data_IF_467743333447
#
_entry.id   IF_467743333447
#
_cell.length_a   1.000
_cell.length_b   1.000
_cell.length_c   1.000
_cell.angle_alpha   90.00
_cell.angle_beta   90.00
_cell.angle_gamma   90.00
#
_symmetry.space_group_name_H-M   'P 1'
#
loop_
_entity.id
_entity.type
_entity.pdbx_description
1 polymer ?
#
# COMPACT_ATOMS: atom_id res chain seq x y z
N UNK A 1 17.91 -27.78 46.20
CA UNK A 1 17.53 -27.94 44.65
C UNK A 1 16.94 -26.58 43.59
N UNK A 2 17.32 -25.62 43.81
CA UNK A 2 17.05 -24.46 43.61
C UNK A 2 18.02 -24.26 42.18
N UNK A 3 19.75 -24.36 42.57
CA UNK A 3 20.15 -24.24 41.33
C UNK A 3 20.41 -24.99 39.98
N UNK A 4 19.56 -26.45 40.32
CA UNK A 4 19.68 -27.12 38.86
C UNK A 4 18.89 -26.26 37.73
N UNK A 5 18.07 -26.21 37.82
CA UNK A 5 17.41 -24.96 36.86
C UNK A 5 17.67 -24.25 36.49
N UNK A 6 18.67 -23.24 37.03
CA UNK A 6 19.20 -21.47 36.34
C UNK A 6 20.19 -21.70 35.29
N UNK A 7 20.85 -23.46 35.54
CA UNK A 7 21.86 -23.71 34.13
C UNK A 7 20.70 -24.05 33.19
N UNK A 8 19.56 -24.70 33.32
CA UNK A 8 19.00 -25.01 31.97
C UNK A 8 18.36 -23.73 31.37
N UNK A 9 17.96 -22.87 32.31
CA UNK A 9 17.27 -21.28 31.79
C UNK A 9 18.63 -20.66 31.02
N UNK A 10 19.77 -20.81 31.52
CA UNK A 10 20.92 -19.77 30.99
C UNK A 10 21.39 -20.92 29.73
N UNK A 11 21.36 -21.87 29.28
CA UNK A 11 21.53 -22.87 27.97
C UNK A 11 20.13 -22.25 26.79
N UNK A 12 19.19 -22.24 27.77
CA UNK A 12 17.90 -21.71 26.74
C UNK A 12 17.93 -20.22 26.46
N UNK A 13 18.36 -19.56 27.30
CA UNK A 13 18.36 -18.22 26.80
C UNK A 13 19.71 -17.78 25.70
N UNK A 14 20.98 -18.64 25.85
CA UNK A 14 21.86 -18.36 24.78
C UNK A 14 21.54 -18.88 23.68
N UNK A 15 20.97 -19.93 23.78
CA UNK A 15 20.35 -20.76 22.38
C UNK A 15 19.24 -19.70 22.04
N UNK A 16 18.44 -18.87 22.59
CA UNK A 16 17.34 -17.99 22.11
C UNK A 16 18.21 -17.17 21.51
N UNK A 17 19.23 -16.55 22.44
CA UNK A 17 20.18 -14.90 21.56
C UNK A 17 20.88 -15.71 20.06
N UNK A 18 21.32 -16.60 20.24
CA UNK A 18 22.16 -17.49 18.91
C UNK A 18 21.11 -17.58 17.67
N UNK A 19 19.87 -18.16 17.99
CA UNK A 19 18.97 -18.00 16.98
C UNK A 19 18.06 -17.04 16.45
N UNK A 20 18.37 -15.42 17.34
CA UNK A 20 17.76 -14.43 17.48
C UNK A 20 18.58 -13.73 16.21
N UNK A 21 20.04 -13.77 16.44
CA UNK A 21 20.73 -13.19 15.62
C UNK A 21 21.02 -14.04 14.12
N UNK A 22 20.77 -15.34 14.14
CA UNK A 22 20.88 -15.85 12.78
C UNK A 22 19.56 -15.38 11.90
N UNK A 23 18.71 -15.77 12.72
CA UNK A 23 17.18 -14.60 12.05
C UNK A 23 17.55 -13.52 11.79
N UNK A 24 18.08 -12.66 12.42
CA UNK A 24 18.72 -11.10 12.02
C UNK A 24 19.22 -11.29 10.98
N UNK A 25 20.33 -12.11 11.01
CA UNK A 25 21.42 -12.10 9.58
C UNK A 25 20.93 -12.71 8.39
N UNK A 26 20.06 -13.90 8.29
CA UNK A 26 19.09 -13.74 7.27
C UNK A 26 18.20 -13.22 6.53
N UNK A 27 17.52 -12.70 7.49
CA UNK A 27 16.27 -11.45 7.15
C UNK A 27 17.09 -10.16 6.47
N UNK A 28 18.19 -10.33 6.77
CA UNK A 28 19.64 -8.72 5.97
C UNK A 28 19.80 -9.28 4.99
N UNK A 29 20.28 -10.64 4.96
CA UNK A 29 20.50 -11.05 3.51
C UNK A 29 19.17 -11.24 2.49
N UNK A 30 18.61 -11.78 2.87
CA UNK A 30 17.29 -11.68 2.04
C UNK A 30 16.71 -10.28 1.16
N UNK A 31 16.55 -9.26 2.63
CA UNK A 31 16.36 -8.03 2.17
C UNK A 31 17.29 -7.59 1.06
N UNK A 32 18.75 -7.77 1.17
CA UNK A 32 19.35 -6.82 0.63
C UNK A 32 19.40 -7.50 -1.11
N UNK A 33 19.43 -9.32 -0.85
CA UNK A 33 18.88 -9.35 -2.21
C UNK A 33 17.53 -9.06 -2.90
N UNK A 34 16.61 -8.77 -2.06
CA UNK A 34 15.45 -8.76 -2.77
C UNK A 34 15.68 -7.19 -3.23
N UNK A 35 16.40 -5.87 -2.31
CA UNK A 35 16.55 -4.76 -2.94
C UNK A 35 17.43 -4.81 -4.19
N UNK A 36 18.55 -5.52 -4.20
CA UNK A 36 19.44 -5.93 -5.45
C UNK A 36 18.46 -6.44 -7.06
N UNK A 37 17.62 -7.40 -7.22
CA UNK A 37 17.04 -8.17 -7.77
C UNK A 37 16.01 -6.60 -8.16
N UNK A 38 15.17 -5.92 -7.44
CA UNK A 38 14.60 -4.55 -7.78
C UNK A 38 15.02 -4.01 -8.37
N UNK A 39 16.17 -3.13 -7.94
CA UNK A 39 17.49 -2.45 -8.26
C UNK A 39 18.17 -2.97 -9.98
N UNK A 40 18.19 -3.77 -10.10
CA UNK A 40 18.72 -4.62 -11.73
C UNK A 40 17.21 -4.45 -12.73
N UNK A 41 15.84 -5.22 -12.16
CA UNK A 41 14.79 -4.80 -12.88
C UNK A 41 14.31 -3.66 -13.12
N UNK A 42 14.91 -2.83 -12.35
CA UNK A 42 15.05 -1.16 -12.62
C UNK A 42 15.46 -0.52 -14.03
N UNK A 43 16.74 -1.66 -13.35
CA UNK A 43 17.52 -0.74 -14.40
C UNK A 43 17.84 -1.41 -16.26
N UNK A 44 17.52 -2.61 -16.34
CA UNK A 44 16.47 -3.07 -17.26
C UNK A 44 15.77 -2.73 -18.03
N UNK A 45 14.59 -2.20 -17.80
CA UNK A 45 13.88 -1.37 -17.78
C UNK A 45 14.12 -0.08 -18.55
N UNK A 46 14.90 0.64 -17.38
CA UNK A 46 15.43 1.76 -18.53
C UNK A 46 16.31 1.61 -19.15
N UNK A 47 17.05 0.88 -19.57
CA UNK A 47 18.11 0.08 -20.16
C UNK A 47 17.07 -0.01 -22.21
N UNK A 48 15.91 -0.51 -22.01
CA UNK A 48 15.17 -0.75 -22.69
C UNK A 48 14.52 0.40 -23.46
N UNK A 49 13.88 1.55 -22.36
CA UNK A 49 13.43 2.35 -22.54
C UNK A 49 14.49 3.36 -23.44
N UNK A 50 15.41 3.44 -22.88
CA UNK A 50 16.35 4.62 -23.74
C UNK A 50 16.79 3.85 -25.33
N UNK A 51 16.87 2.06 -25.59
CA UNK A 51 16.80 1.65 -26.49
C UNK A 51 15.74 2.22 -27.63
N UNK A 52 14.61 2.18 -26.69
CA UNK A 52 13.18 2.30 -27.96
C UNK A 52 13.75 3.60 -28.03
N UNK A 53 13.75 4.66 -27.40
CA UNK A 53 13.77 6.18 -27.27
C UNK A 53 14.63 6.75 -28.71
N UNK A 54 15.91 5.71 -28.58
CA UNK A 54 16.87 5.71 -29.56
C UNK A 54 16.59 5.70 -30.82
N UNK A 55 15.99 4.05 -30.95
CA UNK A 55 15.16 3.55 -32.21
C UNK A 55 14.11 5.11 -32.88
N UNK A 56 13.06 5.56 -32.05
CA UNK A 56 12.15 5.87 -32.36
C UNK A 56 13.20 7.20 -32.84
N UNK A 57 14.08 7.97 -32.36
CA UNK A 57 14.78 9.43 -32.61
C UNK A 57 15.74 9.02 -34.17
N UNK A 58 15.78 7.87 -34.05
CA UNK A 58 16.75 7.60 -35.52
C UNK A 58 15.57 7.44 -36.69
N UNK A 59 14.49 6.81 -36.28
CA UNK A 59 13.46 6.80 -37.37
C UNK A 59 12.46 7.70 -37.71
N UNK A 60 12.17 8.21 -36.75
CA UNK A 60 11.43 9.51 -36.90
C UNK A 60 11.42 10.37 -37.87
N UNK A 61 10.36 10.86 -38.51
CA UNK A 61 10.62 12.23 -39.63
C UNK A 61 9.82 13.74 -39.19
N UNK A 62 10.84 14.92 -39.36
CA UNK A 62 10.56 15.94 -38.83
C UNK A 62 9.35 16.58 -39.60
N UNK A 63 8.87 16.43 -40.76
CA UNK A 63 7.76 16.51 -41.43
C UNK A 63 6.36 16.10 -40.59
N UNK A 64 6.51 14.78 -40.18
CA UNK A 64 5.52 13.97 -39.25
C UNK A 64 4.77 14.41 -38.20
N UNK A 65 6.09 14.55 -37.59
CA UNK A 65 6.28 15.67 -36.22
C UNK A 65 5.83 16.89 -36.34
N UNK A 66 5.75 17.62 -37.33
CA UNK A 66 5.50 18.68 -36.96
C UNK A 66 3.70 18.82 -37.76
N UNK A 67 3.36 18.06 -38.45
CA UNK A 67 2.07 17.71 -38.94
C UNK A 67 1.15 16.86 -37.17
N UNK A 68 1.61 16.02 -36.81
CA UNK A 68 1.28 15.70 -35.61
C UNK A 68 1.04 16.83 -34.37
N UNK A 69 1.93 17.70 -34.37
CA UNK A 69 1.74 18.59 -33.57
C UNK A 69 0.68 20.02 -33.89
N UNK A 70 0.88 20.08 -35.21
CA UNK A 70 -0.13 20.99 -35.69
C UNK A 70 -1.82 20.07 -35.31
N UNK A 71 -1.87 18.85 -35.92
CA UNK A 71 -3.39 18.50 -35.25
C UNK A 71 -3.63 18.33 -34.01
N UNK A 72 -2.76 18.32 -32.99
CA UNK A 72 -2.64 18.06 -31.65
C UNK A 72 -3.06 19.79 -30.85
N UNK A 73 -2.56 20.64 -31.98
CA UNK A 73 -2.45 21.97 -31.67
C UNK A 73 -3.96 22.72 -32.46
N UNK A 74 -4.51 22.20 -33.00
CA UNK A 74 -6.08 22.59 -34.34
C UNK A 74 -7.22 22.12 -33.25
N UNK A 75 -6.92 20.79 -33.13
CA UNK A 75 -7.83 19.83 -32.35
C UNK A 75 -7.82 20.22 -30.38
N UNK A 76 -7.12 20.49 -29.84
CA UNK A 76 -6.60 20.75 -28.40
C UNK A 76 -8.12 21.41 -27.88
N UNK A 77 -8.84 22.13 -28.11
CA UNK A 77 -10.55 22.49 -27.65
C UNK A 77 -11.43 21.42 -27.58
N UNK A 78 -11.52 20.60 -28.63
CA UNK A 78 -12.35 18.84 -28.56
C UNK A 78 -11.70 18.20 -27.48
N UNK A 79 -10.16 17.52 -28.01
CA UNK A 79 -9.45 16.93 -26.87
C UNK A 79 -9.83 17.29 -25.83
N UNK A 80 -9.69 18.90 -24.93
CA UNK A 80 -9.70 19.08 -24.03
C UNK A 80 -11.36 18.99 -23.72
N UNK A 81 -12.11 18.95 -24.14
CA UNK A 81 -13.44 19.00 -24.10
C UNK A 81 -14.14 17.26 -23.84
N UNK A 82 -13.60 16.85 -24.53
CA UNK A 82 -13.28 15.10 -24.59
C UNK A 82 -12.76 14.30 -23.42
N UNK A 83 -11.83 15.07 -22.96
CA UNK A 83 -11.07 14.38 -22.22
C UNK A 83 -11.31 14.99 -20.73
N UNK A 84 -12.37 16.02 -20.49
CA UNK A 84 -12.69 16.33 -19.37
C UNK A 84 -14.19 15.47 -19.14
N UNK A 85 -15.13 15.66 -19.85
CA UNK A 85 -16.22 14.85 -19.58
C UNK A 85 -15.58 13.48 -18.91
N UNK A 86 -14.48 12.75 -20.12
CA UNK A 86 -14.33 11.38 -19.59
C UNK A 86 -13.73 10.77 -18.17
N UNK A 87 -13.02 12.45 -17.81
CA UNK A 87 -12.64 11.98 -16.41
C UNK A 87 -13.29 12.51 -15.23
N UNK A 88 -14.34 13.57 -15.77
CA UNK A 88 -14.90 13.86 -14.35
C UNK A 88 -15.99 12.51 -13.78
N UNK A 89 -16.50 12.00 -15.01
CA UNK A 89 -17.66 10.69 -15.26
C UNK A 89 -16.41 9.65 -14.41
N UNK A 90 -15.05 9.23 -14.38
CA UNK A 90 -14.20 8.09 -14.40
C UNK A 90 -14.41 8.24 -13.12
N UNK A 91 -13.41 9.77 -12.40
CA UNK A 91 -14.09 9.87 -10.86
C UNK A 91 -14.65 9.28 -9.76
N UNK A 92 -15.77 9.99 -10.29
CA UNK A 92 -16.88 9.96 -9.91
C UNK A 92 -17.21 8.74 -9.67
N UNK A 93 -17.16 7.64 -10.25
CA UNK A 93 -17.36 5.77 -10.68
C UNK A 93 -16.25 5.50 -9.24
N UNK A 94 -15.04 5.75 -10.09
CA UNK A 94 -13.24 5.04 -9.19
C UNK A 94 -13.62 5.56 -7.87
N UNK A 95 -14.37 6.72 -7.62
CA UNK A 95 -13.81 7.63 -6.31
C UNK A 95 -15.35 5.77 -5.09
N UNK A 96 -16.45 5.99 -5.65
CA UNK A 96 -17.60 5.35 -4.75
C UNK A 96 -16.67 3.88 -4.82
N UNK A 97 -16.26 3.23 -5.90
CA UNK A 97 -15.36 2.06 -6.15
C UNK A 97 -14.52 1.51 -4.85
N UNK A 98 -13.46 2.56 -5.02
CA UNK A 98 -12.13 2.50 -3.64
C UNK A 98 -13.11 2.37 -2.30
N UNK A 99 -14.14 3.34 -2.41
CA UNK A 99 -14.59 3.54 -0.98
C UNK A 99 -15.65 2.26 -0.53
N UNK A 100 -15.99 1.53 -1.31
CA UNK A 100 -16.69 0.29 -1.23
C UNK A 100 -15.68 -0.63 -1.26
N UNK A 101 -14.50 -0.48 -1.51
CA UNK A 101 -13.53 -1.51 -1.40
C UNK A 101 -12.89 -1.52 -0.62
N UNK A 102 -12.22 -0.37 0.05
CA UNK A 102 -11.38 -0.05 1.39
C UNK A 102 -12.32 -0.16 2.12
N UNK A 103 -14.05 -0.15 2.59
CA UNK A 103 -14.84 -0.36 3.87
C UNK A 103 -14.76 -2.21 3.55
N UNK A 104 -14.66 -2.90 2.84
CA UNK A 104 -14.71 -4.31 2.92
C UNK A 104 -13.60 -4.57 3.32
N UNK A 105 -12.40 -4.42 2.53
CA UNK A 105 -11.11 -4.74 2.90
C UNK A 105 -10.71 -4.33 4.47
N UNK A 106 -11.34 -3.02 5.22
CA UNK A 106 -11.01 -2.79 6.38
C UNK A 106 -11.44 -4.02 7.43
N UNK A 107 -13.38 -4.27 6.96
CA UNK A 107 -13.97 -4.80 7.45
C UNK A 107 -13.94 -6.57 7.76
N UNK A 108 -12.88 -7.22 6.27
CA UNK A 108 -12.31 -8.72 6.47
C UNK A 108 -11.03 -8.38 7.29
N UNK A 109 -10.29 -7.67 7.10
CA UNK A 109 -8.92 -7.47 7.77
C UNK A 109 -9.48 -7.64 9.38
N UNK A 110 -10.10 -6.42 9.54
CA UNK A 110 -10.90 -6.63 11.26
C UNK A 110 -11.35 -8.11 11.65
N UNK A 111 -11.93 -8.79 10.72
CA UNK A 111 -12.34 -10.17 10.77
C UNK A 111 -11.45 -10.98 10.88
N UNK A 112 -10.36 -10.91 10.33
CA UNK A 112 -9.48 -12.21 10.13
C UNK A 112 -8.54 -11.92 11.64
N UNK A 113 -8.56 -10.57 11.89
CA UNK A 113 -8.17 -10.28 13.07
C UNK A 113 -8.55 -11.41 14.57
N UNK A 114 -9.82 -11.05 14.30
CA UNK A 114 -10.93 -11.43 15.64
C UNK A 114 -10.69 -13.26 15.34
N UNK A 115 -10.61 -13.52 14.02
CA UNK A 115 -10.49 -14.95 14.19
C UNK A 115 -9.28 -15.89 14.64
N UNK A 116 -8.59 -15.17 14.13
CA UNK A 116 -7.02 -15.42 14.79
C UNK A 116 -6.99 -15.57 15.98
N UNK A 117 -7.65 -14.59 17.00
CA UNK A 117 -7.47 -14.34 18.17
C UNK A 117 -8.46 -15.84 18.86
N UNK A 118 -9.11 -16.31 18.10
CA UNK A 118 -9.71 -17.79 18.81
C UNK A 118 -8.91 -18.62 18.10
N UNK A 119 -8.07 -18.96 17.44
CA UNK A 119 -7.08 -20.45 16.94
C UNK A 119 -6.25 -20.17 17.53
N UNK A 120 -5.49 -19.19 18.30
CA UNK A 120 -4.39 -19.59 19.19
C UNK A 120 -4.99 -20.36 20.19
N UNK A 121 -6.20 -20.86 21.02
CA UNK A 121 -6.63 -21.38 21.72
C UNK A 121 -6.29 -22.83 21.11
N UNK A 122 -5.98 -23.55 20.07
CA UNK A 122 -6.09 -24.80 19.85
C UNK A 122 -4.76 -25.58 19.72
N UNK A 123 -3.48 -24.95 20.02
CA UNK A 123 -2.52 -25.25 20.41
C UNK A 123 -2.01 -26.07 21.57
N UNK A 124 -2.55 -25.64 22.84
CA UNK A 124 -2.02 -25.70 24.08
C UNK A 124 -3.15 -27.03 24.18
N UNK A 125 -3.37 -28.24 23.79
CA UNK A 125 -4.39 -29.04 24.36
C UNK A 125 -3.26 -30.35 24.85
N UNK A 126 -2.45 -29.98 25.78
CA UNK A 126 -1.67 -31.03 26.42
C UNK A 126 -1.24 -30.23 27.84
N UNK A 127 -1.76 -29.49 28.63
CA UNK A 127 -2.25 -29.97 30.17
C UNK A 127 -3.19 -29.93 31.19
N UNK A 128 -3.56 -31.56 31.25
CA UNK A 128 -4.35 -31.66 32.28
C UNK A 128 -4.95 -30.39 33.23
N UNK A 129 -6.28 -30.49 33.29
CA UNK A 129 -7.42 -29.56 33.99
C UNK A 129 -6.96 -29.45 35.20
N UNK A 130 -6.18 -28.05 35.42
CA UNK A 130 -6.06 -27.09 36.63
C UNK A 130 -6.27 -25.54 36.27
N UNK A 131 -7.36 -25.30 36.72
CA UNK A 131 -8.13 -23.78 37.08
C UNK A 131 -7.58 -22.98 36.19
N UNK A 132 -8.33 -22.28 35.36
CA UNK A 132 -8.32 -20.70 35.04
C UNK A 132 -7.59 -19.99 34.76
N UNK A 133 -6.84 -19.73 33.94
CA UNK A 133 -6.09 -18.53 33.67
C UNK A 133 -4.73 -18.48 32.13
N UNK A 134 -4.71 -17.81 31.58
CA UNK A 134 -4.18 -17.34 30.44
C UNK A 134 -4.78 -18.06 29.15
N UNK A 135 -4.77 -17.41 28.55
CA UNK A 135 -5.02 -17.53 26.86
C UNK A 135 -6.91 -18.19 27.05
N UNK A 136 -7.75 -18.47 27.33
CA UNK A 136 -9.07 -18.97 27.16
C UNK A 136 -10.19 -17.33 27.71
N UNK A 137 -9.16 -16.36 28.56
CA UNK A 137 -10.57 -15.82 28.71
C UNK A 137 -10.41 -14.14 27.63
N UNK A 138 -9.12 -13.72 26.93
CA UNK A 138 -9.20 -13.39 26.13
C UNK A 138 -9.97 -13.39 24.54
N UNK A 139 -10.04 -14.26 23.97
CA UNK A 139 -10.31 -14.67 22.94
C UNK A 139 -12.01 -14.39 23.50
N UNK A 140 -12.88 -14.85 24.77
CA UNK A 140 -14.06 -14.39 25.03
C UNK A 140 -14.67 -12.96 24.97
N UNK A 141 -13.41 -12.31 25.41
CA UNK A 141 -13.11 -11.00 25.64
C UNK A 141 -13.67 -10.15 24.49
N UNK A 142 -12.15 -10.30 23.28
CA UNK A 142 -12.48 -9.92 22.15
C UNK A 142 -13.79 -10.19 21.53
N UNK A 143 -14.54 -11.02 21.44
CA UNK A 143 -15.63 -11.43 20.93
C UNK A 143 -16.71 -10.63 21.38
N UNK A 144 -16.44 -9.90 22.90
CA UNK A 144 -17.72 -9.40 23.47
C UNK A 144 -17.24 -7.70 23.21
N UNK A 145 -15.93 -7.59 22.69
CA UNK A 145 -15.60 -5.97 22.63
C UNK A 145 -16.05 -5.76 21.00
N UNK A 146 -16.23 -6.96 19.76
CA UNK A 146 -16.79 -6.81 18.78
C UNK A 146 -17.42 -7.24 18.62
N UNK A 147 -18.80 -6.83 19.47
CA UNK A 147 -20.43 -6.90 19.03
C UNK A 147 -20.59 -8.03 18.84
N UNK A 148 -20.21 -9.78 19.32
CA UNK A 148 -20.72 -10.91 19.06
C UNK A 148 -21.47 -10.81 20.40
N UNK A 149 -23.05 -10.92 20.32
CA UNK A 149 -23.81 -11.53 21.94
C UNK A 149 -23.61 -12.88 21.64
N UNK A 150 -23.45 -13.46 22.91
CA UNK A 150 -23.27 -14.83 23.58
C UNK A 150 -21.94 -15.17 24.14
N UNK A 151 -21.66 -14.87 24.85
CA UNK A 151 -20.30 -15.89 25.69
C UNK A 151 -20.88 -15.11 26.91
N UNK A 152 -21.57 -15.73 27.79
CA UNK A 152 -22.41 -15.75 29.12
C UNK A 152 -21.71 -15.75 30.17
N UNK A 153 -21.97 -14.75 31.53
CA UNK A 153 -21.55 -15.06 32.50
C UNK A 153 -21.83 -15.90 33.15
N UNK A 154 -20.73 -16.83 33.94
CA UNK A 154 -21.56 -17.64 35.61
C UNK A 154 -20.79 -16.47 36.75
N UNK A 155 -21.31 -15.66 37.18
CA UNK A 155 -21.31 -15.17 38.34
C UNK A 155 -20.51 -16.71 39.35
N UNK A 156 -19.49 -16.22 40.19
CA UNK A 156 -19.74 -16.86 41.17
C UNK A 156 -17.97 -17.32 41.44
N UNK A 157 -17.24 -16.45 43.01
CA UNK A 157 -16.45 -16.64 43.22
C UNK A 157 -15.03 -16.30 43.15
N UNK A 158 -14.24 -15.32 43.15
CA UNK A 158 -13.13 -14.58 43.46
C UNK A 158 -11.85 -15.67 42.75
N UNK A 159 -12.18 -15.30 40.77
CA UNK A 159 -11.39 -15.30 40.33
C UNK A 159 -10.42 -14.29 39.67
N UNK A 160 -9.25 -14.55 40.41
CA UNK A 160 -8.45 -13.05 40.24
C UNK A 160 -7.81 -13.15 38.79
N UNK A 161 -8.30 -11.98 37.72
CA UNK A 161 -7.60 -11.74 36.73
C UNK A 161 -6.60 -11.69 35.96
N UNK A 162 -5.82 -12.48 35.28
CA UNK A 162 -4.74 -13.37 35.01
C UNK A 162 -4.28 -12.32 33.83
N UNK A 163 -3.39 -11.52 33.10
CA UNK A 163 -3.59 -11.42 31.71
C UNK A 163 -1.63 -11.03 31.25
N UNK A 164 -1.10 -11.76 30.51
CA UNK A 164 -0.51 -11.38 29.90
C UNK A 164 0.09 -10.48 28.66
N UNK A 165 0.81 -8.88 29.72
CA UNK A 165 0.43 -7.85 28.61
C UNK A 165 1.22 -7.78 27.53
N UNK A 166 2.18 -9.00 27.48
CA UNK A 166 3.23 -8.85 26.22
C UNK A 166 2.42 -9.56 24.88
N UNK A 167 1.52 -10.59 25.31
CA UNK A 167 0.40 -11.33 24.45
C UNK A 167 -0.33 -10.33 23.96
N UNK A 168 -1.09 -9.55 24.29
CA UNK A 168 -1.83 -8.49 24.30
C UNK A 168 -1.46 -7.54 23.60
N UNK A 169 0.09 -7.29 23.48
CA UNK A 169 0.72 -6.27 22.62
C UNK A 169 1.13 -6.64 21.56
N UNK A 170 1.47 -7.84 21.30
CA UNK A 170 1.86 -8.69 19.87
C UNK A 170 0.67 -8.83 19.37
N UNK A 171 -0.33 -9.19 19.67
CA UNK A 171 -1.52 -9.55 18.58
C UNK A 171 -2.43 -7.82 18.53
N UNK A 172 -2.52 -6.67 19.57
CA UNK A 172 -2.72 -5.76 18.34
C UNK A 172 -1.67 -4.89 17.68
N UNK A 173 -0.22 -5.33 17.96
CA UNK A 173 0.82 -4.79 16.49
C UNK A 173 0.08 -5.78 15.50
N UNK A 174 -0.18 -7.02 15.43
CA UNK A 174 -0.58 -7.58 14.76
C UNK A 174 -1.81 -7.47 13.70
N UNK A 175 -2.48 -6.76 14.62
CA UNK A 175 -4.10 -6.48 14.49
C UNK A 175 -3.76 -5.31 12.89
N UNK A 176 -3.63 -4.04 13.84
CA UNK A 176 -2.83 -3.26 13.12
C UNK A 176 -2.16 -3.53 12.07
N UNK A 177 -0.92 -3.99 11.19
CA UNK A 177 -0.41 -4.28 10.76
C UNK A 177 -0.79 -5.31 9.73
N UNK A 178 -2.01 -5.94 10.03
CA UNK A 178 -2.42 -6.19 8.92
C UNK A 178 -3.76 -5.51 8.55
N UNK A 179 -4.41 -4.49 9.43
CA UNK A 179 -5.07 -4.08 8.81
C UNK A 179 -4.56 -2.53 7.47
N UNK A 180 -3.62 -2.06 8.45
CA UNK A 180 -2.83 -1.34 7.48
C UNK A 180 -1.96 -1.99 6.17
N UNK A 181 -1.49 -3.14 6.20
CA UNK A 181 -1.19 -3.62 4.93
C UNK A 181 -2.13 -4.07 3.83
N UNK A 182 -3.53 -4.91 4.38
CA UNK A 182 -4.51 -4.94 4.05
C UNK A 182 -5.30 -3.78 2.49
N UNK A 183 -4.97 -2.30 3.60
CA UNK A 183 -5.85 -1.12 2.58
C UNK A 183 -4.64 -1.08 2.00
N UNK A 184 -3.22 -0.84 2.55
CA UNK A 184 -2.11 -0.03 1.66
C UNK A 184 -2.23 -0.64 0.76
N UNK A 185 -1.99 -2.25 0.29
CA UNK A 185 -2.47 -2.97 -0.56
C UNK A 185 -3.63 -2.91 -1.79
N UNK A 186 -4.59 -2.73 -1.09
CA UNK A 186 -6.13 -2.39 -1.72
C UNK A 186 -6.10 -0.98 -2.35
N UNK A 187 -5.76 0.11 -1.94
CA UNK A 187 -4.74 1.37 -2.64
C UNK A 187 -3.94 1.68 -3.45
N UNK A 188 -3.00 0.78 -3.23
CA UNK A 188 -2.01 0.38 -4.26
C UNK A 188 -2.35 -0.06 -5.60
N UNK A 189 -3.37 -1.35 -5.19
CA UNK A 189 -4.37 -2.29 -6.94
C UNK A 189 -5.14 -0.93 -7.23
N UNK A 190 -5.93 -0.18 -6.41
CA UNK A 190 -6.89 0.86 -7.21
C UNK A 190 -5.57 1.79 -7.93
N UNK A 191 -5.05 2.45 -7.29
CA UNK A 191 -3.77 3.36 -7.72
C UNK A 191 -3.56 2.31 -9.56
N UNK A 192 -2.91 1.73 -9.38
CA UNK A 192 -2.64 0.87 -10.85
C UNK A 192 -3.51 0.59 -11.63
N UNK A 193 -4.90 0.45 -11.65
CA UNK A 193 -6.17 -0.20 -12.25
C UNK A 193 -6.21 1.32 -12.48
N UNK A 194 -6.31 2.20 -11.81
CA UNK A 194 -6.66 3.72 -12.26
C UNK A 194 -6.04 4.06 -13.57
N UNK A 195 -5.10 4.32 -13.29
CA UNK A 195 -4.16 4.87 -14.40
C UNK A 195 -4.20 4.31 -15.53
N UNK A 196 -4.27 2.87 -15.31
CA UNK A 196 -4.84 1.86 -16.61
C UNK A 196 -5.59 2.10 -17.31
N UNK A 197 -7.07 2.23 -16.84
CA UNK A 197 -8.58 2.24 -16.97
C UNK A 197 -8.36 3.95 -17.57
N UNK A 198 -8.22 4.35 -16.81
CA UNK A 198 -8.31 5.97 -17.49
C UNK A 198 -7.03 6.36 -18.53
N UNK A 199 -6.47 5.87 -18.99
CA UNK A 199 -5.44 6.06 -19.76
C UNK A 199 -6.40 5.57 -21.43
N UNK A 200 -6.88 4.36 -21.32
CA UNK A 200 -7.48 3.37 -22.25
C UNK A 200 -8.54 4.31 -22.44
N UNK A 201 -9.84 4.68 -21.98
CA UNK A 201 -10.48 5.52 -21.71
C UNK A 201 -10.14 7.26 -22.55
N UNK A 202 -9.22 7.32 -22.17
CA UNK A 202 -8.99 8.73 -23.10
C UNK A 202 -7.94 8.75 -24.28
N UNK A 203 -7.21 7.21 -24.52
CA UNK A 203 -6.64 7.01 -25.73
C UNK A 203 -7.92 6.63 -26.48
N UNK A 204 -9.01 6.34 -26.13
CA UNK A 204 -9.85 5.98 -27.28
C UNK A 204 -10.18 7.17 -27.72
N UNK A 205 -10.94 8.17 -26.65
CA UNK A 205 -11.25 9.45 -27.16
C UNK A 205 -10.28 10.24 -28.52
N UNK A 206 -9.33 9.93 -27.98
CA UNK A 206 -8.32 10.46 -28.74
C UNK A 206 -8.45 9.80 -30.22
N UNK A 207 -8.55 8.72 -30.50
CA UNK A 207 -8.50 7.94 -31.61
C UNK A 207 -10.26 8.39 -31.98
N UNK A 208 -11.09 8.92 -31.75
CA UNK A 208 -12.13 9.70 -31.91
C UNK A 208 -12.06 10.89 -32.99
N UNK A 209 -10.92 11.28 -32.19
CA UNK A 209 -10.39 12.89 -32.91
C UNK A 209 -9.95 13.13 -33.76
N UNK A 210 -8.59 12.43 -33.66
CA UNK A 210 -7.40 12.43 -34.13
C UNK A 210 -7.18 11.26 -34.86
N UNK A 211 -7.23 11.00 -36.20
CA UNK A 211 -6.59 10.21 -37.40
C UNK A 211 -5.38 9.03 -36.99
N UNK A 212 -5.15 7.51 -36.53
CA UNK A 212 -3.90 7.37 -35.76
C UNK A 212 -2.23 7.43 -36.68
N UNK A 213 -2.60 7.81 -37.94
CA UNK A 213 -1.30 8.22 -38.43
C UNK A 213 -0.91 9.13 -37.84
N UNK A 214 -1.98 10.02 -36.99
CA UNK A 214 -1.26 11.62 -36.30
C UNK A 214 -0.78 11.24 -34.85
N UNK A 215 -1.25 10.14 -34.58
CA UNK A 215 -0.97 10.48 -32.83
C UNK A 215 0.41 9.41 -32.83
N UNK A 216 1.21 9.78 -32.00
CA UNK A 216 2.31 9.45 -31.15
C UNK A 216 2.11 8.87 -30.11
N UNK A 217 1.49 7.64 -29.88
CA UNK A 217 1.16 6.95 -28.85
C UNK A 217 1.66 7.08 -27.85
N UNK A 218 3.09 7.08 -27.62
CA UNK A 218 4.03 6.85 -26.91
C UNK A 218 4.49 8.42 -26.07
N UNK A 219 4.40 9.08 -26.85
CA UNK A 219 4.48 10.76 -26.47
C UNK A 219 3.14 11.45 -25.58
N UNK A 220 2.13 10.30 -26.24
CA UNK A 220 0.59 10.41 -25.74
C UNK A 220 0.48 9.34 -24.10
N UNK A 221 1.10 8.49 -24.14
CA UNK A 221 1.75 7.37 -22.99
C UNK A 221 2.17 8.62 -22.14
N UNK A 222 2.90 8.79 -21.99
CA UNK A 222 4.29 9.52 -21.13
C UNK A 222 3.22 10.82 -20.53
N UNK A 223 2.77 11.23 -21.45
CA UNK A 223 2.14 12.76 -20.92
C UNK A 223 0.80 12.09 -19.82
N UNK A 224 -0.07 11.33 -20.83
CA UNK A 224 -0.96 10.91 -19.39
C UNK A 224 -0.51 10.06 -18.38
N UNK A 225 0.73 9.39 -18.35
CA UNK A 225 1.21 9.04 -16.86
C UNK A 225 1.79 10.13 -16.13
N UNK A 226 2.86 11.11 -16.90
CA UNK A 226 3.21 12.46 -16.19
C UNK A 226 2.11 13.18 -15.50
N UNK A 227 0.92 12.81 -15.75
CA UNK A 227 -0.11 13.97 -14.99
C UNK A 227 -0.87 12.72 -14.20
N UNK A 228 -1.01 11.52 -14.81
CA UNK A 228 -1.13 10.92 -13.45
C UNK A 228 -1.22 10.60 -12.39
N UNK A 229 1.09 10.41 -12.58
CA UNK A 229 2.18 10.09 -11.47
C UNK A 229 2.37 11.53 -10.73
N UNK A 230 1.86 12.66 -10.75
CA UNK A 230 1.64 13.53 -9.88
C UNK A 230 0.59 13.56 -8.73
N UNK A 231 0.01 12.75 -8.88
CA UNK A 231 -1.56 12.20 -7.82
C UNK A 231 -0.89 11.52 -6.75
N UNK A 232 -0.88 11.78 -5.47
CA UNK A 232 -0.61 11.15 -4.29
C UNK A 232 -1.45 10.27 -4.00
N UNK A 233 -1.31 8.99 -3.50
CA UNK A 233 -2.11 8.29 -3.12
C UNK A 233 -1.46 7.87 -1.57
N UNK A 234 -2.19 8.99 -0.25
CA UNK A 234 -1.78 7.96 0.96
C UNK A 234 -1.62 7.03 1.25
N UNK A 235 -0.69 6.72 2.31
CA UNK A 235 -0.51 5.33 2.76
C UNK A 235 -1.60 5.53 4.24
N UNK A 236 -2.48 4.31 4.61
CA UNK A 236 -2.31 4.12 6.14
C UNK A 236 -1.17 4.06 7.26
N UNK A 237 -1.56 3.95 8.34
CA UNK A 237 -0.46 4.12 9.42
C UNK A 237 -1.16 4.10 10.80
N UNK A 238 -0.97 2.20 11.50
CA UNK A 238 -1.24 2.21 12.83
C UNK A 238 -0.77 1.76 13.56
N UNK A 239 0.31 2.04 13.34
CA UNK A 239 2.18 2.10 13.96
C UNK A 239 1.74 2.29 15.40
N UNK A 240 0.99 3.48 16.01
CA UNK A 240 0.75 4.14 17.59
C UNK A 240 -0.40 2.82 18.41
N UNK A 241 0.55 2.47 18.82
CA UNK A 241 -0.22 1.73 20.43
C UNK A 241 0.15 2.79 21.60
N UNK A 242 -1.11 3.30 22.43
CA UNK A 242 -1.45 3.77 23.52
C UNK A 242 -0.38 3.70 24.07
N UNK A 243 0.53 4.67 24.97
CA UNK A 243 1.59 4.47 26.07
C UNK A 243 0.78 3.46 27.28
N UNK A 244 -0.18 3.73 27.55
CA UNK A 244 -1.17 3.01 28.53
C UNK A 244 -1.13 1.76 28.04
N UNK A 245 -1.05 1.13 27.28
CA UNK A 245 -1.00 -0.21 26.72
C UNK A 245 0.01 -0.63 26.33
N UNK A 246 1.20 0.38 25.51
CA UNK A 246 2.31 -0.37 25.25
C UNK A 246 3.36 -0.24 26.51
N UNK A 247 3.34 0.36 27.54
CA UNK A 247 3.56 0.39 28.59
C UNK A 247 3.50 -0.65 30.18
N UNK A 248 2.11 -1.55 29.72
CA UNK A 248 2.36 -2.60 30.65
C UNK A 248 3.11 -3.79 30.18
N UNK A 249 3.76 -4.37 30.88
CA UNK A 249 4.60 -5.63 30.89
C UNK A 249 4.51 -6.89 31.48
N UNK A 250 4.65 -8.03 31.71
CA UNK A 250 4.45 -9.24 32.41
C UNK A 250 3.12 -9.60 32.70
N UNK A 251 2.87 -10.71 33.83
CA UNK A 251 1.53 -10.63 34.33
C UNK A 251 1.13 -10.35 34.95
N UNK A 252 0.57 -9.60 34.51
CA UNK A 252 -1.39 -8.62 35.39
C UNK A 252 -1.56 -9.75 36.45
N UNK A 253 -2.06 -9.04 37.09
CA UNK A 253 -2.98 -9.70 38.33
C UNK A 253 -4.12 -8.96 39.02
N UNK A 254 -5.59 -9.46 39.38
CA UNK A 254 -6.62 -8.76 40.27
C UNK A 254 -7.02 -7.56 39.44
N UNK A 255 -6.88 -6.52 40.01
CA UNK A 255 -7.14 -4.85 39.74
C UNK A 255 -6.37 -4.29 38.98
N UNK A 256 -5.30 -4.89 38.56
CA UNK A 256 -4.05 -4.61 37.07
C UNK A 256 -4.72 -4.90 36.08
N UNK A 257 -4.60 -6.03 36.53
CA UNK A 257 -5.64 -6.66 34.82
C UNK A 257 -6.34 -6.53 34.33
N UNK A 258 -7.52 -5.98 35.34
CA UNK A 258 -8.65 -5.83 34.84
C UNK A 258 -8.57 -4.60 34.11
N UNK A 259 -7.96 -3.57 35.06
CA UNK A 259 -7.73 -2.35 34.30
C UNK A 259 -7.21 -2.13 32.97
N UNK A 260 -6.53 -2.52 32.76
CA UNK A 260 -5.70 -3.07 31.42
C UNK A 260 -6.56 -3.66 30.80
N UNK A 261 -6.98 -4.69 30.88
CA UNK A 261 -8.36 -5.57 29.63
C UNK A 261 -9.26 -4.26 29.80
N UNK A 262 -9.71 -3.45 30.69
CA UNK A 262 -10.53 -2.49 30.31
C UNK A 262 -10.13 -1.37 28.81
N UNK A 263 -9.00 -0.62 29.49
CA UNK A 263 -7.77 0.51 28.74
C UNK A 263 -7.84 -0.57 27.41
N UNK A 264 -7.25 -1.65 27.44
CA UNK A 264 -7.31 -2.48 25.81
C UNK A 264 -8.86 -2.71 25.21
N UNK A 265 -10.16 -2.86 25.94
CA UNK A 265 -10.97 -2.82 25.11
C UNK A 265 -12.02 -1.56 24.68
N UNK A 266 -11.60 -0.32 25.55
CA UNK A 266 -11.70 0.69 25.02
C UNK A 266 -11.30 0.88 23.46
N UNK A 267 -9.68 0.77 23.90
CA UNK A 267 -9.03 0.77 22.75
C UNK A 267 -9.26 0.40 21.56
N UNK A 268 -9.33 -1.01 21.50
CA UNK A 268 -10.17 -1.55 20.18
C UNK A 268 -11.50 -1.65 19.87
N UNK A 269 -12.23 -1.29 19.85
CA UNK A 269 -13.54 -0.75 19.58
C UNK A 269 -13.50 0.71 19.45
N UNK A 270 -12.70 1.54 19.95
CA UNK A 270 -11.96 3.03 19.26
C UNK A 270 -11.43 2.84 17.86
N UNK A 271 -10.30 1.83 17.56
CA UNK A 271 -9.65 1.13 16.28
C UNK A 271 -10.59 1.10 15.31
N UNK A 272 -11.54 0.47 14.93
CA UNK A 272 -12.62 -0.21 14.77
C UNK A 272 -13.03 1.49 13.99
N UNK A 273 -13.63 2.44 14.66
CA UNK A 273 -14.04 3.50 14.66
C UNK A 273 -13.38 4.51 13.91
N UNK A 274 -12.13 4.81 14.36
CA UNK A 274 -10.86 5.48 13.94
C UNK A 274 -10.61 4.94 12.39
N UNK A 275 -10.33 3.62 12.36
CA UNK A 275 -9.97 3.32 10.86
C UNK A 275 -11.31 3.38 9.76
N UNK A 276 -11.62 3.69 9.84
CA UNK A 276 -13.28 3.90 9.30
C UNK A 276 -13.43 5.23 9.09
N UNK A 277 -12.89 5.70 9.74
CA UNK A 277 -13.14 7.45 10.00
C UNK A 277 -11.38 7.60 8.79
N UNK A 278 -9.95 6.98 8.97
CA UNK A 278 -8.92 7.31 8.15
C UNK A 278 -9.33 6.68 6.49
N UNK A 279 -10.55 5.72 6.54
CA UNK A 279 -10.50 5.37 5.45
C UNK A 279 -11.67 6.52 4.42
N UNK A 280 -12.54 7.08 5.31
CA UNK A 280 -13.08 7.90 4.79
C UNK A 280 -12.40 9.49 4.42
N UNK A 281 -11.42 9.83 5.44
CA UNK A 281 -10.81 10.67 5.38
C UNK A 281 -9.28 10.76 3.71
N UNK A 282 -9.27 9.21 3.62
CA UNK A 282 -8.36 9.27 3.00
C UNK A 282 -9.30 9.18 0.95
N UNK A 283 -10.32 8.65 1.07
CA UNK A 283 -11.41 8.78 0.37
C UNK A 283 -11.56 10.14 -0.35
N UNK A 284 -11.96 11.38 1.13
CA UNK A 284 -12.62 12.63 0.87
C UNK A 284 -10.68 13.53 -0.13
N UNK A 285 -9.49 13.11 0.92
CA UNK A 285 -8.47 13.83 0.30
C UNK A 285 -8.55 13.74 -1.27
N UNK A 286 -8.10 11.80 -1.90
CA UNK A 286 -7.99 11.98 -3.17
C UNK A 286 -9.27 12.24 -4.02
N UNK A 287 -10.71 12.61 -3.46
CA UNK A 287 -11.49 12.86 -4.10
C UNK A 287 -11.17 14.83 -4.64
N UNK A 288 -10.83 15.12 -2.93
CA UNK A 288 -10.42 16.55 -3.79
C UNK A 288 -8.97 16.61 -4.75
N UNK A 289 -8.32 15.82 -4.10
CA UNK A 289 -6.95 15.93 -5.12
C UNK A 289 -7.11 15.60 -6.88
N UNK A 290 -7.80 14.48 -6.75
CA UNK A 290 -8.45 14.17 -8.34
C UNK A 290 -9.41 15.84 -8.76
N UNK A 291 -10.37 15.93 -8.41
CA UNK A 291 -10.94 17.06 -8.97
C UNK A 291 -10.22 18.58 -8.90
N UNK A 292 -9.06 18.69 -8.46
CA UNK A 292 -8.12 19.51 -8.41
C UNK A 292 -7.66 19.54 -9.23
N UNK A 293 -7.13 18.74 -10.09
CA UNK A 293 -6.83 17.92 -11.29
C UNK A 293 -6.75 18.87 -12.41
N UNK A 294 -6.10 19.63 -13.33
CA UNK A 294 -6.28 20.15 -14.52
C UNK A 294 -6.26 19.25 -15.69
N UNK A 295 -6.82 17.51 -15.62
CA UNK A 295 -5.63 16.32 -15.98
C UNK A 295 -6.10 16.47 -17.54
N UNK A 296 -7.11 17.18 -18.20
CA UNK A 296 -7.44 17.31 -19.45
C UNK A 296 -5.94 18.42 -20.26
N UNK A 297 -6.01 19.51 -19.59
CA UNK A 297 -5.23 20.63 -19.63
C UNK A 297 -3.85 20.25 -19.51
N UNK A 298 -3.65 19.64 -18.64
CA UNK A 298 -1.92 19.39 -18.07
C UNK A 298 -1.78 18.29 -19.22
N UNK A 299 -2.58 17.43 -19.63
CA UNK A 299 -2.42 16.25 -20.53
C UNK A 299 -1.47 16.83 -21.77
N UNK A 300 -2.66 17.43 -22.33
CA UNK A 300 -2.55 18.10 -23.30
C UNK A 300 -1.20 19.33 -23.46
N UNK A 301 -0.59 19.53 -22.43
CA UNK A 301 0.62 20.57 -22.20
C UNK A 301 1.70 19.77 -22.25
N UNK A 302 1.90 18.58 -21.18
CA UNK A 302 2.89 17.47 -21.44
C UNK A 302 2.17 17.04 -22.81
N UNK A 303 2.09 16.75 -23.17
CA UNK A 303 1.49 16.28 -24.72
C UNK A 303 2.72 17.99 -25.61
N UNK A 304 2.11 18.19 -25.62
CA UNK A 304 2.90 19.61 -26.28
C UNK A 304 4.51 19.73 -26.37
N UNK A 305 4.78 19.77 -24.82
CA UNK A 305 5.76 19.57 -24.66
C UNK A 305 7.06 18.21 -24.97
N UNK A 306 6.54 17.03 -24.62
CA UNK A 306 6.63 15.68 -25.34
C UNK A 306 7.24 16.10 -26.92
N UNK A 307 5.84 16.41 -27.76
CA UNK A 307 6.29 16.51 -29.00
C UNK A 307 7.08 17.29 -29.61
N UNK A 308 7.33 18.65 -28.70
CA UNK A 308 8.59 19.72 -29.04
C UNK A 308 9.75 19.01 -28.71
N UNK A 309 9.89 18.24 -27.63
CA UNK A 309 11.28 17.43 -27.31
C UNK A 309 11.75 16.84 -28.20
N UNK A 310 10.41 15.70 -28.85
CA UNK A 310 11.11 14.83 -29.90
C UNK A 310 11.43 15.57 -31.25
N UNK A 311 10.65 16.88 -31.73
CA UNK A 311 10.82 17.70 -32.88
C UNK A 311 12.78 17.71 -32.87
N UNK A 312 12.83 18.61 -31.26
CA UNK A 312 14.16 19.36 -31.03
C UNK A 312 15.41 18.33 -31.09
N UNK A 313 14.78 16.62 -31.07
CA UNK A 313 15.65 15.86 -30.63
C UNK A 313 16.06 15.17 -32.01
N UNK A 314 14.69 15.02 -32.95
CA UNK A 314 15.42 14.51 -34.00
C UNK A 314 15.90 15.62 -35.43
N UNK A 315 15.76 17.04 -35.25
CA UNK A 315 16.44 17.98 -35.56
C UNK A 315 17.84 17.85 -35.50
N UNK A 316 18.18 17.60 -33.85
CA UNK A 316 19.54 17.40 -33.98
C UNK A 316 19.58 15.88 -33.81
N UNK A 317 19.73 14.90 -34.41
CA UNK A 317 19.66 13.60 -34.26
C UNK A 317 20.61 12.88 -34.26
N UNK A 318 21.93 13.45 -34.57
CA UNK A 318 23.63 12.79 -34.61
C UNK A 318 23.96 12.77 -32.76
N UNK A 319 23.72 14.14 -32.17
CA UNK A 319 23.87 14.62 -31.08
C UNK A 319 22.88 13.89 -30.10
N UNK A 320 21.58 13.84 -30.40
CA UNK A 320 20.57 13.15 -29.01
C UNK A 320 20.77 11.49 -29.27
N UNK A 321 21.10 11.30 -30.58
CA UNK A 321 21.88 9.44 -29.87
C UNK A 321 22.99 8.95 -29.65
N UNK A 322 23.89 10.19 -29.66
CA UNK A 322 25.27 10.27 -28.94
C UNK A 322 24.69 10.40 -27.68
N UNK A 323 24.05 11.38 -26.89
CA UNK A 323 23.49 11.22 -25.91
C UNK A 323 22.78 10.05 -24.97
N UNK A 324 21.83 9.59 -26.12
CA UNK A 324 21.20 8.21 -25.36
C UNK A 324 22.04 7.34 -25.46
N UNK A 325 23.39 6.84 -26.29
CA UNK A 325 24.21 6.38 -26.09
C UNK A 325 25.04 6.20 -24.80
N UNK A 326 25.50 7.41 -24.74
CA UNK A 326 25.90 7.30 -23.49
C UNK A 326 25.47 7.24 -22.34
N UNK A 327 24.51 7.77 -21.97
CA UNK A 327 23.46 6.64 -20.99
C UNK A 327 23.08 5.50 -20.93
N UNK A 328 22.69 4.86 -21.93
CA UNK A 328 22.90 3.74 -22.38
C UNK A 328 24.24 2.66 -21.86
N UNK A 329 25.20 3.73 -22.11
CA UNK A 329 26.64 2.98 -21.59
C UNK A 329 26.55 3.21 -19.96
N UNK A 330 26.53 4.30 -19.32
CA UNK A 330 26.48 4.06 -17.88
C UNK A 330 25.73 3.52 -17.09
N UNK A 331 24.58 3.09 -17.95
CA UNK A 331 23.83 2.58 -17.07
C UNK A 331 23.83 0.72 -17.00
N UNK A 332 24.81 0.59 -18.31
CA UNK A 332 25.33 -0.70 -18.39
C UNK A 332 26.80 -1.14 -17.34
N UNK A 333 27.22 -0.36 -17.04
CA UNK A 333 28.09 -0.52 -16.00
C UNK A 333 27.43 -0.24 -13.83
N UNK A 334 26.73 0.05 -14.08
CA UNK A 334 25.80 -0.52 -12.57
C UNK A 334 25.39 -1.77 -13.01
#
# INVERSE_FOLDING_TARGET
>A
MFLSNMGAIEERLEKAAQRKEEIISQRLQDYAQIQANNLHSLIAQLLQDLEEEKKRVKNADISSIKEQIKAYENLSGEIDMKFREVYEEFILHFINNIRAGLEETLKKAIQTAKTRSREEEEEEHYIERVKQGGLGGWARWFGSVFGEKDWGYNEVERTRATIKAGAVLNYLTEMHESCERALNDSANSFKVVFKKELYAKVFKQLREIISDDLIDEMAFKRSVMAVLDSIEFKEFDYTDIPGEIRGKTGNLKGDEANAFIQSVGNYVRNFESEAKKDVKGYIQGLREALERQNFASDTLKKLKENMQNLHNQVQNKVQSIAQLDAQIKALKEI
#
